data_IF_245506953137
#
_entry.id   IF_245506953137
#
_cell.length_a   1.000
_cell.length_b   1.000
_cell.length_c   1.000
_cell.angle_alpha   90.00
_cell.angle_beta   90.00
_cell.angle_gamma   90.00
#
_symmetry.space_group_name_H-M   'P 1'
#
loop_
_entity.id
_entity.type
_entity.pdbx_description
1 polymer ?
#
# COMPACT_ATOMS: atom_id res chain seq x y z
N UNK A 1 55.91 -5.56 -21.61
CA UNK A 1 54.99 -5.68 -20.59
C UNK A 1 54.96 -7.29 -19.80
N UNK A 2 55.75 -7.43 -18.94
CA UNK A 2 56.18 -9.10 -18.46
C UNK A 2 55.08 -10.14 -18.16
N UNK A 3 54.90 -10.44 -18.20
CA UNK A 3 53.65 -11.73 -17.57
C UNK A 3 53.01 -11.37 -16.46
N UNK A 4 53.99 -11.27 -15.35
CA UNK A 4 53.57 -10.66 -14.08
C UNK A 4 52.28 -10.04 -13.83
N UNK A 5 52.96 -9.01 -14.01
CA UNK A 5 52.29 -7.28 -14.22
C UNK A 5 50.76 -7.81 -14.33
N UNK A 6 50.53 -8.51 -15.62
CA UNK A 6 49.12 -8.74 -16.07
C UNK A 6 48.24 -9.34 -15.03
N UNK A 7 49.06 -10.14 -14.31
CA UNK A 7 47.94 -11.06 -13.57
C UNK A 7 48.02 -10.57 -12.18
N UNK A 8 48.26 -9.16 -11.79
CA UNK A 8 48.60 -8.42 -10.33
C UNK A 8 47.60 -7.58 -10.79
N UNK A 9 47.43 -6.76 -12.29
CA UNK A 9 46.42 -5.96 -12.13
C UNK A 9 44.78 -6.84 -12.60
N UNK A 10 45.17 -7.94 -12.64
CA UNK A 10 43.34 -8.95 -12.72
C UNK A 10 43.28 -8.88 -11.46
N UNK A 11 44.05 -9.63 -10.44
CA UNK A 11 43.47 -9.69 -9.09
C UNK A 11 43.55 -8.12 -8.65
N UNK A 12 43.87 -7.49 -8.70
CA UNK A 12 43.32 -5.45 -8.34
C UNK A 12 42.42 -4.88 -9.08
N UNK A 13 41.42 -6.17 -10.12
CA UNK A 13 40.67 -5.84 -10.70
C UNK A 13 39.42 -6.51 -10.52
N UNK A 14 39.02 -7.65 -9.87
CA UNK A 14 38.27 -8.64 -9.01
C UNK A 14 38.46 -8.34 -8.05
N UNK A 15 39.30 -7.66 -7.27
CA UNK A 15 39.03 -7.32 -5.82
C UNK A 15 38.21 -6.16 -5.79
N UNK A 16 38.51 -4.97 -6.81
CA UNK A 16 37.87 -3.79 -6.58
C UNK A 16 36.54 -3.95 -7.29
N UNK A 17 35.94 -5.37 -8.24
CA UNK A 17 34.48 -5.68 -8.32
C UNK A 17 33.85 -5.93 -7.45
N UNK A 18 34.62 -6.92 -6.59
CA UNK A 18 34.03 -7.64 -5.43
C UNK A 18 33.53 -6.29 -4.38
N UNK A 19 33.92 -5.36 -4.32
CA UNK A 19 34.10 -4.17 -3.24
C UNK A 19 33.29 -3.79 -3.93
N UNK A 20 32.53 -3.26 -5.12
CA UNK A 20 31.12 -2.40 -5.25
C UNK A 20 29.93 -3.37 -5.36
N UNK A 21 30.19 -4.71 -5.02
CA UNK A 21 29.39 -5.10 -5.10
C UNK A 21 28.04 -5.53 -3.63
N UNK A 22 28.38 -4.19 -2.40
CA UNK A 22 27.85 -4.44 -1.29
C UNK A 22 27.58 -2.74 -0.89
N UNK A 23 27.02 -2.00 -1.69
CA UNK A 23 26.41 -1.10 -1.31
C UNK A 23 25.10 -0.54 -2.35
N UNK A 24 24.40 -0.83 -2.54
CA UNK A 24 23.49 -0.26 -3.76
C UNK A 24 22.39 -0.47 -3.46
N UNK A 25 21.80 -1.04 -2.31
CA UNK A 25 20.49 -1.32 -2.20
C UNK A 25 19.37 0.15 -1.83
N UNK A 26 19.85 1.00 -1.86
CA UNK A 26 19.16 1.95 -0.98
C UNK A 26 19.52 3.49 -1.86
N UNK A 27 19.96 3.47 -2.93
CA UNK A 27 20.79 4.93 -3.57
C UNK A 27 20.27 4.38 -4.83
N UNK A 28 19.04 4.72 -5.70
CA UNK A 28 17.91 4.41 -6.69
C UNK A 28 16.73 4.85 -6.39
N UNK A 29 16.21 4.57 -8.08
CA UNK A 29 14.52 5.20 -7.90
C UNK A 29 13.96 4.09 -7.25
N UNK A 30 14.09 2.77 -7.23
CA UNK A 30 13.31 1.78 -6.80
C UNK A 30 13.35 1.59 -4.81
N UNK A 31 14.57 2.21 -4.66
CA UNK A 31 15.17 2.31 -3.03
C UNK A 31 14.16 3.35 -2.75
N UNK A 32 13.82 4.96 -3.06
CA UNK A 32 13.70 6.12 -3.14
C UNK A 32 12.08 5.88 -2.75
N UNK A 33 11.55 4.89 -4.04
CA UNK A 33 9.84 4.33 -4.17
C UNK A 33 9.60 3.58 -2.65
N UNK A 34 10.21 2.77 -1.88
CA UNK A 34 10.41 1.51 -1.04
C UNK A 34 10.14 1.96 0.11
N UNK A 35 11.25 3.13 -0.10
CA UNK A 35 11.18 4.24 1.20
C UNK A 35 10.03 5.14 1.18
N UNK A 36 9.25 5.81 0.04
CA UNK A 36 8.47 6.75 0.62
C UNK A 36 6.83 5.41 0.44
N UNK A 37 7.04 4.41 -0.12
CA UNK A 37 5.83 3.82 0.16
C UNK A 37 5.62 3.01 1.08
N UNK A 38 6.74 2.93 2.55
CA UNK A 38 7.14 3.17 3.49
C UNK A 38 6.30 3.87 4.78
N UNK A 39 6.67 4.91 4.55
CA UNK A 39 5.95 5.78 5.14
C UNK A 39 4.79 6.24 4.67
N UNK A 40 4.12 5.87 3.51
CA UNK A 40 2.90 5.98 3.17
C UNK A 40 1.69 4.77 3.97
N UNK A 41 2.54 3.62 4.34
CA UNK A 41 1.80 2.37 4.96
C UNK A 41 1.65 2.90 6.24
N UNK A 42 2.54 3.19 6.98
CA UNK A 42 2.62 3.71 8.59
C UNK A 42 1.78 4.97 8.39
N UNK A 43 1.56 5.76 7.87
CA UNK A 43 0.63 7.28 8.01
C UNK A 43 -1.03 6.57 7.85
N UNK A 44 -0.86 5.94 6.82
CA UNK A 44 -2.53 4.88 6.49
C UNK A 44 -2.70 3.90 7.66
N UNK A 45 -1.54 3.28 8.63
CA UNK A 45 -2.04 2.50 9.10
C UNK A 45 -2.38 3.36 10.61
N UNK A 46 -1.75 4.48 10.71
CA UNK A 46 -2.11 5.78 12.24
C UNK A 46 -3.48 6.18 11.82
N UNK A 47 -4.19 6.29 10.80
CA UNK A 47 -5.18 6.74 10.42
C UNK A 47 -6.88 5.99 10.06
N UNK A 48 -6.27 4.41 10.58
CA UNK A 48 -7.71 3.70 10.51
C UNK A 48 -8.38 4.01 11.85
N UNK A 49 -9.84 4.01 11.59
CA UNK A 49 -11.19 4.23 12.17
C UNK A 49 -10.91 3.26 13.12
N UNK A 50 -11.34 3.20 14.43
CA UNK A 50 -11.89 2.24 15.04
C UNK A 50 -13.01 1.15 15.19
N UNK A 51 -13.62 1.37 13.86
CA UNK A 51 -14.45 0.30 12.95
C UNK A 51 -14.02 -0.64 12.16
N UNK A 52 -12.83 -0.18 12.00
CA UNK A 52 -11.38 -0.88 10.86
C UNK A 52 -11.55 -0.64 9.10
N UNK A 53 -12.18 0.63 9.27
CA UNK A 53 -12.05 0.97 7.99
C UNK A 53 -11.50 2.44 7.76
N UNK A 54 -11.05 3.23 6.71
CA UNK A 54 -10.37 4.18 6.69
C UNK A 54 -11.66 5.57 6.25
N UNK A 55 -11.60 7.17 6.68
CA UNK A 55 -12.14 7.98 6.66
C UNK A 55 -12.24 8.24 4.96
N UNK A 56 -13.05 8.64 4.60
CA UNK A 56 -12.90 9.53 2.91
C UNK A 56 -11.67 10.75 2.46
N UNK A 57 -11.58 11.06 3.81
CA UNK A 57 -10.57 12.49 4.13
C UNK A 57 -9.47 11.70 5.07
N UNK A 58 -8.30 10.80 4.74
CA UNK A 58 -7.61 10.31 5.81
C UNK A 58 -7.56 11.55 7.18
N UNK A 59 -7.10 12.22 7.23
CA UNK A 59 -7.10 12.96 8.15
C UNK A 59 -8.39 13.52 9.17
N UNK A 60 -9.16 13.34 8.87
CA UNK A 60 -10.83 13.72 9.04
C UNK A 60 -11.48 12.75 9.97
N UNK A 61 -11.27 11.52 10.61
CA UNK A 61 -11.83 11.12 11.35
C UNK A 61 -13.00 10.67 11.73
N UNK A 62 -13.62 12.69 11.55
CA UNK A 62 -15.14 13.03 11.84
C UNK A 62 -15.94 12.57 11.11
N UNK A 63 -15.03 12.37 9.50
CA UNK A 63 -15.49 12.35 8.24
C UNK A 63 -16.31 10.49 8.22
N UNK A 64 -17.08 10.06 7.28
CA UNK A 64 -17.37 9.19 7.40
C UNK A 64 -16.58 8.04 6.31
N UNK A 65 -16.49 6.55 7.11
CA UNK A 65 -15.92 5.32 6.84
C UNK A 65 -16.17 5.27 4.92
N UNK A 66 -15.01 4.62 4.63
CA UNK A 66 -15.29 4.94 3.24
C UNK A 66 -14.82 3.63 2.57
N UNK A 67 -15.71 2.51 2.11
CA UNK A 67 -15.36 0.94 1.68
C UNK A 67 -14.02 0.60 0.83
N UNK A 68 -14.32 1.54 -0.65
CA UNK A 68 -13.41 0.97 -1.48
C UNK A 68 -12.04 1.53 -1.44
N UNK A 69 -11.80 2.48 -0.99
CA UNK A 69 -10.17 2.82 -0.17
C UNK A 69 -9.52 2.30 0.87
N UNK A 70 -10.52 1.93 1.35
CA UNK A 70 -10.70 0.99 2.51
C UNK A 70 -9.53 -0.79 2.30
N UNK A 71 -10.83 -1.10 1.31
CA UNK A 71 -10.34 -2.58 0.74
C UNK A 71 -8.95 -2.30 -0.36
N UNK A 72 -8.71 -1.02 -0.77
CA UNK A 72 -7.48 -0.55 -1.87
C UNK A 72 -6.73 -0.83 -0.74
N UNK A 73 -6.12 -0.20 0.52
CA UNK A 73 -5.53 0.16 1.26
C UNK A 73 -5.30 -1.45 2.03
N UNK A 74 -6.40 -1.79 2.75
CA UNK A 74 -5.98 -3.43 2.77
C UNK A 74 -5.58 -4.28 2.26
N UNK A 75 -5.69 -4.19 1.16
CA UNK A 75 -4.90 -5.06 0.03
C UNK A 75 -3.84 -4.88 -0.33
N UNK A 76 -3.18 -3.25 -0.62
CA UNK A 76 -2.03 -2.96 -0.64
C UNK A 76 -1.26 -3.25 0.27
N UNK A 77 -1.31 -3.07 1.52
CA UNK A 77 -0.70 -3.80 2.76
C UNK A 77 -0.48 -5.15 3.34
N UNK A 78 -1.35 -5.97 2.47
CA UNK A 78 -1.66 -7.19 2.89
C UNK A 78 0.04 -7.87 1.63
N UNK A 79 -0.21 -7.04 0.24
CA UNK A 79 0.76 -7.66 -0.77
C UNK A 79 2.21 -7.04 -0.89
N UNK A 80 2.32 -5.63 0.22
CA UNK A 80 3.52 -5.07 0.60
C UNK A 80 4.50 -5.59 1.64
N UNK A 81 3.42 -6.21 2.75
CA UNK A 81 4.21 -6.90 3.50
C UNK A 81 4.19 -8.38 2.79
N UNK A 82 3.80 -8.70 2.13
CA UNK A 82 4.22 -10.34 1.49
C UNK A 82 5.26 -10.04 0.56
N UNK A 83 5.28 -9.01 0.26
CA UNK A 83 6.86 -8.71 -0.72
C UNK A 83 7.76 -7.90 -0.27
N UNK A 84 7.65 -8.21 1.29
CA UNK A 84 8.94 -7.44 2.09
C UNK A 84 9.25 -5.96 1.47
N UNK A 85 7.92 -5.10 1.37
CA UNK A 85 8.23 -3.53 1.06
C UNK A 85 7.73 -2.85 2.26
N UNK A 86 7.17 -3.45 3.07
CA UNK A 86 6.62 -2.95 4.62
C UNK A 86 6.81 -4.20 6.14
N UNK A 87 6.94 -3.51 6.98
CA UNK A 87 7.21 -4.36 8.15
C UNK A 87 5.70 -5.44 8.01
N UNK A 88 5.53 -6.67 8.21
CA UNK A 88 4.32 -7.55 8.82
C UNK A 88 3.95 -7.29 9.74
N UNK A 89 4.25 -6.39 10.52
CA UNK A 89 2.88 -6.01 11.23
C UNK A 89 2.03 -4.62 11.24
N UNK A 90 2.23 -4.16 9.63
CA UNK A 90 1.56 -3.59 8.71
C UNK A 90 0.14 -4.22 8.15
N UNK A 91 0.32 -5.28 8.15
CA UNK A 91 -0.69 -6.51 7.60
C UNK A 91 -1.33 -6.41 9.24
N UNK A 92 -1.35 -6.01 10.22
CA UNK A 92 -2.31 -5.71 11.65
C UNK A 92 -3.57 -5.38 10.94
N UNK A 93 -3.32 -3.90 10.33
CA UNK A 93 -4.49 -3.05 10.38
C UNK A 93 -5.23 -3.56 8.74
N UNK A 94 -4.42 -4.75 8.02
CA UNK A 94 -5.32 -4.76 6.83
C UNK A 94 -6.43 -5.89 7.76
N UNK A 95 -5.68 -6.53 8.18
CA UNK A 95 -6.57 -7.85 9.04
C UNK A 95 -7.74 -7.14 10.03
N UNK A 96 -8.00 -6.22 10.37
CA UNK A 96 -8.89 -5.08 10.87
C UNK A 96 -10.03 -4.53 9.95
N UNK A 97 -9.51 -4.33 8.75
CA UNK A 97 -10.36 -4.00 7.92
C UNK A 97 -11.20 -5.11 7.24
N UNK A 98 -10.41 -5.99 7.14
CA UNK A 98 -11.32 -7.18 6.13
C UNK A 98 -12.42 -7.60 6.59
N UNK A 99 -12.87 -7.96 8.05
CA UNK A 99 -14.36 -8.23 8.48
C UNK A 99 -15.28 -7.20 8.45
N UNK A 100 -14.66 -5.56 8.23
CA UNK A 100 -15.38 -4.58 8.52
C UNK A 100 -15.93 -3.97 6.61
N UNK A 101 -14.67 -4.60 6.07
CA UNK A 101 -15.30 -4.64 4.36
C UNK A 101 -16.10 -5.63 4.12
N UNK A 102 -16.36 -7.07 4.60
CA UNK A 102 -17.41 -7.77 4.20
C UNK A 102 -18.60 -7.37 5.01
N UNK A 103 -18.91 -6.57 5.88
CA UNK A 103 -19.81 -6.25 6.52
C UNK A 103 -20.20 -5.43 5.75
N UNK A 104 -19.77 -4.52 4.62
CA UNK A 104 -20.44 -3.49 3.24
C UNK A 104 -20.67 -4.64 2.51
N UNK A 105 -20.75 -5.86 2.65
CA UNK A 105 -20.93 -7.08 1.28
C UNK A 105 -22.61 -6.99 1.65
N UNK A 106 -23.54 -6.49 0.79
CA UNK A 106 -24.93 -7.07 0.74
C UNK A 106 -24.87 -8.30 0.62
N UNK A 107 -26.69 -8.99 0.99
CA UNK A 107 -26.92 -10.34 0.44
C UNK A 107 -26.92 -10.82 -0.72
N UNK A 108 -27.17 -9.62 -2.16
CA UNK A 108 -26.97 -9.38 -2.98
C UNK A 108 -25.91 -9.55 -3.84
N UNK A 109 -24.69 -9.18 -2.87
CA UNK A 109 -22.78 -8.94 -3.54
C UNK A 109 -22.80 -7.86 -3.41
N UNK A 110 -23.71 -6.63 -3.87
CA UNK A 110 -23.30 -5.39 -3.80
C UNK A 110 -22.65 -4.54 -2.59
N UNK A 111 -21.45 -4.29 -2.41
CA UNK A 111 -20.92 -3.44 -1.77
C UNK A 111 -21.06 -1.97 -1.60
N UNK A 112 -21.38 -2.20 -0.21
CA UNK A 112 -22.16 -0.54 0.08
C UNK A 112 -20.84 0.26 0.79
N UNK A 113 -21.76 1.74 1.19
CA UNK A 113 -20.20 2.42 1.83
C UNK A 113 -19.12 3.27 0.94
N UNK A 114 -19.30 3.15 -0.76
CA UNK A 114 -18.50 3.37 -1.23
C UNK A 114 -18.60 4.68 -1.76
N UNK A 115 -17.71 5.95 -2.10
CA UNK A 115 -18.20 7.14 -1.81
C UNK A 115 -18.06 6.52 -3.75
N UNK A 116 -19.48 7.74 -4.02
CA UNK A 116 -19.52 7.85 -5.68
C UNK A 116 -18.39 8.61 -6.26
N UNK A 117 -18.77 8.54 -7.53
CA UNK A 117 -17.06 9.72 -8.35
C UNK A 117 -17.00 11.46 -7.75
N UNK A 118 -15.93 11.57 -7.76
CA UNK A 118 -15.69 12.51 -6.43
C UNK A 118 -13.93 13.41 -7.17
N UNK A 119 -14.73 14.26 -8.37
CA UNK A 119 -13.61 14.97 -8.91
C UNK A 119 -12.74 15.91 -8.13
N UNK A 120 -12.48 16.63 -8.17
CA UNK A 120 -11.67 17.95 -7.28
C UNK A 120 -12.54 19.13 -6.51
N UNK A 121 -13.27 18.70 -5.47
CA UNK A 121 -14.37 19.56 -4.84
C UNK A 121 -13.71 20.91 -4.41
N UNK A 122 -14.45 21.92 -4.18
CA UNK A 122 -13.86 23.64 -3.58
C UNK A 122 -13.88 23.02 -2.25
N UNK A 123 -13.67 22.10 -1.30
CA UNK A 123 -13.49 22.30 0.31
C UNK A 123 -13.15 20.82 0.59
N UNK A 124 -12.30 20.51 1.65
CA UNK A 124 -12.42 19.62 2.37
C UNK A 124 -13.44 19.15 2.60
N UNK A 125 -14.78 19.89 3.45
CA UNK A 125 -15.87 19.47 3.76
C UNK A 125 -17.09 18.87 2.53
N UNK A 126 -16.31 19.12 1.27
CA UNK A 126 -17.73 19.05 0.63
C UNK A 126 -16.91 17.45 -0.35
N UNK A 127 -16.27 16.44 0.32
CA UNK A 127 -16.03 15.54 0.35
C UNK A 127 -16.20 14.22 1.33
N UNK A 128 -16.40 15.22 2.36
CA UNK A 128 -18.05 14.42 3.63
C UNK A 128 -18.74 14.53 3.03
N UNK A 129 -19.58 14.67 2.21
CA UNK A 129 -21.30 14.84 1.81
C UNK A 129 -21.42 14.30 0.06
N UNK A 130 -19.94 13.49 -0.15
CA UNK A 130 -19.85 12.58 -1.28
C UNK A 130 -20.98 11.73 -1.44
N UNK A 131 -22.05 11.06 -1.92
CA UNK A 131 -22.82 10.31 -1.85
C UNK A 131 -22.34 8.80 -1.87
N UNK A 132 -22.48 8.24 -1.13
CA UNK A 132 -22.50 6.81 -0.75
C UNK A 132 -23.07 5.37 -1.70
N UNK A 133 -23.14 5.09 -2.52
CA UNK A 133 -23.50 4.11 -3.62
C UNK A 133 -22.93 2.85 -4.03
N UNK A 134 -23.24 1.75 -4.37
CA UNK A 134 -22.44 0.83 -4.46
C UNK A 134 -21.84 1.15 -6.17
N UNK A 135 -20.93 0.81 -6.26
CA UNK A 135 -20.32 1.24 -7.63
C UNK A 135 -19.40 -0.12 -8.18
N UNK A 136 -18.51 -0.53 -9.55
CA UNK A 136 -17.59 -1.06 -10.34
C UNK A 136 -16.39 -1.16 -9.38
N UNK A 137 -15.82 0.08 -9.01
CA UNK A 137 -14.79 0.29 -8.25
C UNK A 137 -14.21 -0.35 -7.18
N UNK A 138 -15.62 0.20 -6.23
CA UNK A 138 -16.16 -0.59 -5.07
C UNK A 138 -15.84 -2.15 -5.05
N UNK A 139 -16.36 -2.45 -5.60
CA UNK A 139 -16.82 -4.25 -5.99
C UNK A 139 -15.65 -4.83 -6.42
N UNK A 140 -14.61 -4.58 -7.52
CA UNK A 140 -13.26 -4.60 -7.91
C UNK A 140 -12.14 -4.54 -7.11
N UNK A 141 -12.32 -3.64 -6.30
CA UNK A 141 -11.35 -3.26 -4.79
C UNK A 141 -11.56 -4.34 -3.62
N UNK A 142 -12.94 -5.14 -3.54
CA UNK A 142 -13.30 -5.74 -2.53
C UNK A 142 -12.91 -7.21 -3.18
N UNK A 143 -13.29 -7.32 -4.23
CA UNK A 143 -12.47 -8.44 -4.50
C UNK A 143 -10.82 -8.20 -4.80
N UNK A 144 -10.20 -7.90 -5.14
CA UNK A 144 -8.48 -7.65 -4.80
C UNK A 144 -8.39 -7.74 -3.63
N UNK A 145 -8.93 -7.07 -2.52
CA UNK A 145 -8.57 -7.63 -1.31
C UNK A 145 -8.85 -9.31 -0.89
N UNK A 146 -10.03 -9.44 -1.11
CA UNK A 146 -10.32 -11.03 -1.18
C UNK A 146 -9.14 -11.96 -1.70
N UNK A 147 -9.06 -11.72 -2.88
CA UNK A 147 -7.70 -12.61 -3.66
C UNK A 147 -6.68 -12.73 -2.91
N UNK A 148 -6.32 -11.08 -2.66
CA UNK A 148 -4.78 -10.64 -1.37
C UNK A 148 -5.15 -11.48 -0.17
N UNK A 149 -5.86 -12.16 0.36
CA UNK A 149 -6.36 -12.88 0.96
C UNK A 149 -5.67 -14.50 0.83
N UNK A 150 -5.83 -14.82 -0.08
CA UNK A 150 -5.11 -16.24 -0.58
C UNK A 150 -3.88 -16.60 0.19
N UNK A 151 -3.15 -17.57 0.16
CA UNK A 151 -2.28 -17.74 0.52
C UNK A 151 -0.98 -17.34 -0.41
#
# INVERSE_FOLDING_TARGET
>A
MEPGERVERRRRADDRDAAAGAGGGAAGPLGEIKERYHRLAEALAARQLPDGLWPTVLDRADFYAETSGSAGIACGLIKAARMGLVPASLAGAAAKAVPAVAAQIRADGAVAGVSGDTPMLASIDAYGEVPRFPTLYGQGLTLLLAEALKP
#
